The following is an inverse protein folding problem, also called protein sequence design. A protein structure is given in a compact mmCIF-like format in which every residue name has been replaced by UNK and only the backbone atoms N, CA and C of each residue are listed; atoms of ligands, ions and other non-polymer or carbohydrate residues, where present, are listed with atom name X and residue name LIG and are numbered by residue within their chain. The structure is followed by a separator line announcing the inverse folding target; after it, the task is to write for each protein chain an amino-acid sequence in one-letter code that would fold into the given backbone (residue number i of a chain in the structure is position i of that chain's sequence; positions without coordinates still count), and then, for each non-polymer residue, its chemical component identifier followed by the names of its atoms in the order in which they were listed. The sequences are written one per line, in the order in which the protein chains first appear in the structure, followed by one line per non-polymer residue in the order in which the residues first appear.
data_IF_588076225899
#
_entry.id   IF_588076225899
#
_cell.length_a   1.000
_cell.length_b   1.000
_cell.length_c   1.000
_cell.angle_alpha   90.00
_cell.angle_beta   90.00
_cell.angle_gamma   90.00
#
_symmetry.space_group_name_H-M   'P 1'
#
loop_
_entity.id
_entity.type
_entity.pdbx_description
1 polymer ?
#
# COMPACT_ATOMS: atom_id res chain seq x y z
N UNK A 1 -6.54 -5.32 13.17
CA UNK A 1 -5.21 -5.74 14.05
C UNK A 1 -4.66 -4.65 13.94
N UNK A 2 -4.16 -4.01 15.47
CA UNK A 2 -3.20 -2.96 15.85
C UNK A 2 -1.88 -3.18 15.14
N UNK A 3 -1.70 -1.55 14.04
CA UNK A 3 -0.27 -1.81 12.84
C UNK A 3 0.77 -2.00 13.82
N UNK A 4 2.02 -2.68 13.55
CA UNK A 4 3.28 -2.62 14.31
C UNK A 4 4.60 -1.65 14.58
N UNK A 5 4.83 -1.27 15.49
CA UNK A 5 6.13 0.11 15.38
C UNK A 5 7.64 -0.71 14.57
N UNK A 6 7.39 -1.80 15.00
CA UNK A 6 8.68 -3.32 14.25
C UNK A 6 7.82 -4.22 13.98
N UNK A 7 7.28 -4.54 13.05
CA UNK A 7 6.62 -5.90 12.75
C UNK A 7 7.57 -7.10 13.01
N UNK A 8 7.11 -7.96 14.37
CA UNK A 8 7.68 -9.21 14.42
C UNK A 8 8.07 -9.82 13.14
N UNK A 9 8.79 -10.40 13.04
CA UNK A 9 9.57 -11.31 12.08
C UNK A 9 8.73 -12.67 12.16
N UNK A 10 7.98 -12.64 10.78
CA UNK A 10 7.68 -13.72 9.87
C UNK A 10 7.97 -14.96 10.26
N UNK A 11 7.58 -15.83 10.84
CA UNK A 11 8.02 -17.37 10.97
C UNK A 11 7.12 -18.09 10.73
N UNK A 12 7.17 -19.69 10.23
CA UNK A 12 6.31 -20.92 9.72
C UNK A 12 6.38 -21.86 11.02
N UNK A 13 5.10 -21.80 11.46
CA UNK A 13 4.50 -22.80 12.23
C UNK A 13 4.71 -23.53 11.62
N UNK A 14 5.86 -24.45 11.68
CA UNK A 14 6.12 -25.85 10.70
C UNK A 14 5.02 -27.19 11.76
N UNK A 15 4.10 -27.28 12.36
CA UNK A 15 2.65 -28.23 12.14
C UNK A 15 1.92 -28.02 12.15
N UNK A 16 1.77 -26.49 11.05
CA UNK A 16 0.20 -26.05 10.79
C UNK A 16 0.56 -25.44 9.36
N UNK A 17 1.38 -25.10 9.18
CA UNK A 17 2.01 -24.54 7.64
C UNK A 17 1.99 -22.78 7.64
N UNK A 18 1.34 -22.75 8.84
CA UNK A 18 0.80 -20.95 8.66
C UNK A 18 1.73 -20.10 9.19
N UNK A 19 1.92 -18.87 8.87
CA UNK A 19 2.85 -18.15 8.73
C UNK A 19 2.16 -17.16 10.38
N UNK A 20 3.34 -17.02 11.58
CA UNK A 20 2.85 -16.61 12.50
C UNK A 20 4.15 -15.78 12.92
N UNK A 21 3.76 -14.66 13.85
CA UNK A 21 4.14 -13.78 14.33
C UNK A 21 4.21 -14.32 16.23
N UNK A 22 5.39 -13.29 17.05
CA UNK A 22 5.34 -13.43 17.83
C UNK A 22 5.16 -12.21 18.92
N UNK A 23 4.30 -12.13 19.65
CA UNK A 23 4.08 -10.14 19.78
C UNK A 23 2.98 -10.44 21.43
N UNK A 24 3.59 -9.53 22.21
CA UNK A 24 3.44 -9.73 23.69
C UNK A 24 3.29 -10.85 24.05
N UNK A 25 4.11 -11.55 24.24
CA UNK A 25 3.87 -12.72 24.85
C UNK A 25 3.02 -14.15 24.10
N UNK A 26 2.18 -13.41 23.06
CA UNK A 26 0.82 -14.18 22.27
C UNK A 26 1.56 -14.59 20.55
N UNK A 27 1.04 -15.74 20.14
CA UNK A 27 1.27 -16.09 19.05
C UNK A 27 0.15 -15.58 18.14
N UNK A 28 -0.12 -15.29 17.04
CA UNK A 28 -0.69 -14.21 16.39
C UNK A 28 -0.10 -15.46 14.86
N UNK A 29 -1.89 -15.93 14.23
CA UNK A 29 -1.73 -16.72 12.99
C UNK A 29 -2.19 -15.75 12.20
N UNK A 30 -1.31 -15.30 10.57
CA UNK A 30 -1.63 -14.71 9.62
C UNK A 30 -2.50 -15.56 8.23
N UNK A 31 -2.21 -16.39 8.58
CA UNK A 31 -2.75 -17.06 6.92
C UNK A 31 -1.51 -18.55 6.55
N UNK A 32 -1.86 -19.13 5.67
CA UNK A 32 -0.64 -19.86 5.02
C UNK A 32 0.79 -18.90 4.84
N UNK A 33 1.62 -19.79 5.14
CA UNK A 33 3.22 -19.15 5.45
C UNK A 33 3.37 -19.17 3.37
N UNK A 34 4.28 -18.01 3.03
CA UNK A 34 3.95 -17.98 1.93
C UNK A 34 3.13 -17.39 1.06
N UNK A 35 1.63 -17.07 1.52
CA UNK A 35 1.03 -16.52 0.80
C UNK A 35 0.97 -14.80 0.92
N UNK A 36 -0.25 -14.39 0.27
CA UNK A 36 -0.58 -13.26 0.38
C UNK A 36 -1.21 -12.86 1.35
N UNK A 37 -2.12 -13.75 2.15
CA UNK A 37 -3.06 -13.21 3.07
C UNK A 37 -2.23 -12.88 4.41
N UNK A 38 -1.15 -13.97 4.12
CA UNK A 38 -0.24 -14.19 5.21
C UNK A 38 1.49 -13.02 5.37
N UNK A 39 1.59 -12.26 3.84
CA UNK A 39 2.02 -11.41 3.74
C UNK A 39 1.52 -9.86 3.63
N UNK A 40 0.46 -9.29 3.36
CA UNK A 40 -0.14 -8.78 3.96
C UNK A 40 -0.40 -7.80 4.83
N UNK A 41 -0.81 -8.57 6.36
CA UNK A 41 -0.13 -7.74 7.74
C UNK A 41 0.90 -7.45 8.12
N UNK A 42 2.17 -7.48 6.93
CA UNK A 42 3.40 -7.22 6.94
C UNK A 42 3.96 -5.98 6.51
N UNK A 43 2.61 -5.96 5.52
CA UNK A 43 3.20 -4.91 4.32
C UNK A 43 2.45 -2.95 5.31
N UNK A 44 3.19 -2.12 4.44
CA UNK A 44 2.28 -0.59 4.90
C UNK A 44 1.13 -1.00 4.28
N UNK A 45 0.39 0.20 4.79
CA UNK A 45 -1.29 -0.20 4.68
C UNK A 45 -1.31 -0.04 3.10
N UNK A 46 -0.90 1.39 2.56
CA UNK A 46 -0.92 1.28 1.45
C UNK A 46 -0.42 0.42 -0.16
N UNK A 47 0.65 -0.45 0.33
CA UNK A 47 1.39 -1.88 -0.31
C UNK A 47 0.25 -2.79 -0.24
N UNK A 48 0.14 -2.76 1.14
CA UNK A 48 -1.29 -3.80 1.04
C UNK A 48 -2.60 -3.64 0.12
N UNK A 49 -3.12 -2.31 -0.16
CA UNK A 49 -3.72 -1.84 -0.92
C UNK A 49 -3.50 -1.96 -2.33
N UNK A 50 -2.76 -2.03 -2.56
CA UNK A 50 -2.11 -1.92 -4.14
C UNK A 50 -2.04 -3.91 -4.84
N UNK A 51 -1.64 -4.49 -3.32
CA UNK A 51 -1.62 -5.75 -3.56
C UNK A 51 -2.88 -6.71 -3.87
N UNK A 52 -4.04 -5.70 -2.66
CA UNK A 52 -5.52 -6.29 -2.93
C UNK A 52 -5.84 -5.91 -4.45
N UNK A 53 -5.70 -4.44 -4.62
CA UNK A 53 -6.46 -3.81 -5.59
C UNK A 53 -5.91 -4.98 -7.27
N UNK A 54 -4.61 -4.58 -7.30
CA UNK A 54 -4.12 -5.84 -8.46
C UNK A 54 -4.27 -7.14 -7.96
N UNK A 55 -4.61 -8.11 -6.79
CA UNK A 55 -5.22 -9.42 -7.12
C UNK A 55 -6.56 -9.65 -8.11
N UNK A 56 -7.68 -8.31 -7.05
CA UNK A 56 -8.94 -8.14 -7.24
C UNK A 56 -9.00 -7.61 -9.43
N UNK A 57 -8.43 -6.84 -9.55
CA UNK A 57 -8.34 -6.90 -11.04
C UNK A 57 -7.60 -7.33 -12.05
N UNK A 58 -7.02 -7.77 -11.89
CA UNK A 58 -5.67 -8.51 -12.67
C UNK A 58 -4.74 -8.10 -13.41
N UNK A 59 -4.67 -6.13 -12.75
CA UNK A 59 -3.70 -5.19 -13.25
C UNK A 59 -2.71 -5.56 -13.02
N UNK A 60 -1.30 -4.79 -13.94
CA UNK A 60 -0.24 -5.24 -13.86
C UNK A 60 0.08 -3.97 -12.65
N UNK A 61 1.59 -4.55 -12.17
CA UNK A 61 1.80 -3.19 -11.21
C UNK A 61 1.75 -2.11 -11.60
N UNK A 62 2.71 -1.88 -12.53
CA UNK A 62 2.98 -0.31 -13.12
C UNK A 62 1.07 0.23 -13.28
N UNK A 63 0.27 -0.02 -13.37
CA UNK A 63 -1.17 0.11 -14.26
C UNK A 63 -1.57 0.66 -12.09
N UNK A 64 -1.13 -0.13 -11.41
CA UNK A 64 -1.49 -0.20 -10.09
C UNK A 64 -1.14 1.51 -9.54
N UNK A 65 0.17 1.45 -9.85
CA UNK A 65 1.25 2.84 -9.70
C UNK A 65 0.82 3.73 -10.04
N UNK A 66 0.17 3.84 -11.48
CA UNK A 66 -0.05 4.93 -12.35
C UNK A 66 -1.60 5.29 -11.92
N UNK A 67 -2.33 4.70 -11.57
CA UNK A 67 -3.95 4.80 -11.66
C UNK A 67 -4.09 6.47 -11.15
N UNK A 68 -5.05 7.44 -11.08
CA UNK A 68 -5.67 8.43 -10.81
C UNK A 68 -7.26 8.64 -11.10
N UNK A 69 -7.63 9.47 -10.07
CA UNK A 69 -8.67 9.32 -10.12
C UNK A 69 -9.39 9.94 -11.11
N UNK A 70 -8.64 10.64 -12.45
CA UNK A 70 -9.06 11.22 -13.21
C UNK A 70 -9.89 10.03 -14.58
N UNK A 71 -8.86 8.98 -14.27
CA UNK A 71 -8.35 7.63 -15.33
C UNK A 71 -9.80 6.85 -14.97
N UNK A 72 -10.31 6.99 -13.76
CA UNK A 72 -11.72 6.20 -13.50
C UNK A 72 -13.30 6.58 -13.28
N UNK A 73 -13.83 5.84 -14.77
CA UNK A 73 -14.78 5.87 -14.73
C UNK A 73 -15.93 5.35 -14.10
N UNK A 74 -16.90 6.06 -12.94
CA UNK A 74 -17.48 5.83 -11.46
C UNK A 74 -19.18 5.70 -12.03
N UNK A 75 -19.57 6.09 -13.23
CA UNK A 75 -21.15 6.44 -13.74
C UNK A 75 -21.63 4.97 -13.21
N UNK A 76 -21.28 4.01 -13.40
CA UNK A 76 -21.90 2.41 -13.27
C UNK A 76 -21.60 1.69 -12.30
N UNK A 77 -22.05 0.50 -12.21
CA UNK A 77 -22.08 -0.40 -11.00
C UNK A 77 -20.40 -1.24 -11.12
N UNK A 78 -20.09 -1.11 -11.86
CA UNK A 78 -18.49 -1.53 -12.50
C UNK A 78 -17.57 -0.64 -13.21
N UNK A 79 -16.53 0.03 -12.39
CA UNK A 79 -16.00 1.03 -12.80
C UNK A 79 -15.03 0.70 -14.19
N UNK A 80 -14.72 1.67 -14.78
CA UNK A 80 -14.09 1.19 -15.67
C UNK A 80 -12.66 2.53 -15.82
N UNK A 81 -11.62 1.55 -15.37
CA UNK A 81 -10.16 2.03 -15.16
C UNK A 81 -9.41 2.24 -16.72
N UNK A 82 -9.41 3.16 -17.37
CA UNK A 82 -8.31 2.98 -18.56
C UNK A 82 -6.97 3.94 -18.29
N UNK A 83 -5.40 3.10 -18.37
CA UNK A 83 -4.70 3.89 -18.29
C UNK A 83 -4.11 4.16 -19.38
N UNK A 84 -3.40 5.75 -18.98
CA UNK A 84 -2.88 6.65 -19.55
C UNK A 84 -1.44 6.31 -20.47
N UNK A 85 -0.26 5.74 -20.04
CA UNK A 85 0.71 4.90 -20.35
C UNK A 85 1.07 3.56 -20.48
N UNK A 86 1.22 3.38 -22.07
CA UNK A 86 1.38 1.71 -22.47
C UNK A 86 2.64 1.55 -22.44
N UNK A 87 3.10 0.55 -21.40
CA UNK A 87 4.18 -0.50 -21.74
C UNK A 87 4.17 -1.16 -23.10
N UNK A 88 2.73 -1.06 -23.93
CA UNK A 88 2.85 -1.81 -25.17
C UNK A 88 2.23 -0.64 -25.82
N UNK A 89 2.83 0.71 -25.55
CA UNK A 89 2.86 1.47 -27.00
C UNK A 89 2.26 1.07 -28.29
N UNK A 90 3.77 0.36 -28.49
CA UNK A 90 4.08 -0.47 -30.15
C UNK A 90 2.70 -1.74 -30.29
N UNK A 91 2.08 -1.98 -29.23
CA UNK A 91 0.96 -2.86 -29.90
C UNK A 91 -0.54 -2.16 -29.19
N UNK A 92 -0.90 -2.33 -30.61
CA UNK A 92 -2.64 -1.37 -30.79
C UNK A 92 -3.69 -1.82 -30.22
N UNK A 93 -3.18 -2.14 -29.22
CA UNK A 93 -4.87 -2.54 -27.95
C UNK A 93 -4.86 -1.89 -27.01
N UNK A 94 -5.92 -1.08 -26.41
CA UNK A 94 -6.54 -0.64 -25.60
C UNK A 94 -6.89 -1.55 -24.37
N UNK A 95 -6.74 -1.67 -23.37
CA UNK A 95 -6.86 -2.09 -22.27
C UNK A 95 -7.48 -1.71 -21.25
N UNK A 96 -8.86 -1.49 -21.39
CA UNK A 96 -9.50 -1.26 -20.16
C UNK A 96 -9.76 -2.67 -18.45
N UNK A 97 -9.59 -1.88 -17.67
CA UNK A 97 -9.60 -2.39 -16.10
C UNK A 97 -10.95 -2.67 -15.95
N UNK A 98 -11.68 -3.51 -15.23
CA UNK A 98 -12.78 -3.11 -14.70
C UNK A 98 -12.90 -3.07 -13.59
N UNK A 99 -13.78 -2.64 -12.48
CA UNK A 99 -13.44 -2.70 -11.31
C UNK A 99 -14.41 -2.97 -10.33
N UNK A 100 -14.45 -4.19 -9.63
CA UNK A 100 -16.08 -4.60 -9.22
C UNK A 100 -16.02 -4.35 -7.69
N UNK A 101 -16.93 -4.38 -7.24
CA UNK A 101 -17.45 -3.90 -5.86
C UNK A 101 -16.34 -4.06 -4.99
N UNK A 102 -15.63 -5.18 -5.02
CA UNK A 102 -14.60 -5.61 -3.67
C UNK A 102 -13.43 -4.72 -4.17
N UNK A 103 -13.00 -4.09 -5.33
CA UNK A 103 -11.56 -3.28 -5.84
C UNK A 103 -12.04 -2.25 -5.77
N UNK A 104 -13.65 -1.57 -5.69
CA UNK A 104 -13.80 -0.31 -5.32
C UNK A 104 -14.07 0.02 -3.65
N UNK A 105 -13.55 -0.76 -2.86
CA UNK A 105 -14.00 -0.59 -1.40
C UNK A 105 -12.40 -0.67 -1.33
N UNK A 106 -11.17 -1.25 -1.97
CA UNK A 106 -10.07 -0.87 -2.20
C UNK A 106 -9.55 0.72 -2.37
N UNK A 107 -9.89 1.02 -3.54
CA UNK A 107 -10.04 2.26 -4.08
C UNK A 107 -10.52 3.52 -3.84
N UNK A 108 -11.75 3.50 -3.24
CA UNK A 108 -12.56 4.48 -2.43
C UNK A 108 -12.14 5.18 -1.51
N UNK A 109 -10.81 5.15 -0.58
CA UNK A 109 -10.50 5.99 0.48
C UNK A 109 -9.06 7.00 -0.24
N UNK A 110 -8.93 6.54 -1.28
CA UNK A 110 -7.94 7.44 -2.31
C UNK A 110 -8.37 7.57 -3.40
N UNK A 111 -9.65 7.97 -3.77
CA UNK A 111 -10.69 8.90 -4.87
C UNK A 111 -10.81 10.43 -4.64
N UNK A 112 -10.73 10.46 -3.08
CA UNK A 112 -11.28 11.48 -2.36
C UNK A 112 -10.10 12.46 -2.19
N UNK A 113 -9.20 13.21 -3.39
CA UNK A 113 -8.30 13.67 -4.01
C UNK A 113 -8.20 14.47 -5.14
N UNK A 114 -7.27 15.56 -5.45
CA UNK A 114 -7.28 16.22 -6.90
C UNK A 114 -7.21 15.20 -8.30
N UNK A 115 -7.94 15.57 -8.94
CA UNK A 115 -8.18 14.43 -9.80
C UNK A 115 -6.83 13.72 -10.66
N UNK A 116 -5.85 14.85 -10.71
CA UNK A 116 -4.69 14.34 -11.41
C UNK A 116 -3.53 13.53 -10.51
N UNK A 117 -4.16 13.72 -9.29
CA UNK A 117 -3.12 13.07 -8.36
C UNK A 117 -2.90 11.77 -8.29
N UNK A 118 -1.71 10.82 -8.30
CA UNK A 118 -2.01 9.44 -8.24
C UNK A 118 -2.49 8.86 -6.91
N UNK A 119 -3.44 7.81 -6.51
CA UNK A 119 -4.11 7.56 -5.69
C UNK A 119 -3.61 6.59 -4.78
N UNK A 120 -1.88 5.97 -5.15
CA UNK A 120 -1.01 5.47 -4.26
C UNK A 120 -0.02 6.25 -4.39
N UNK A 121 0.46 6.99 -3.68
CA UNK A 121 1.67 7.88 -3.77
C UNK A 121 2.87 7.13 -2.41
N UNK A 122 3.63 7.09 -2.52
CA UNK A 122 4.81 6.41 -1.30
C UNK A 122 5.37 8.22 -0.74
N UNK A 123 5.02 9.08 -1.47
CA UNK A 123 5.51 10.39 -0.94
C UNK A 123 4.14 10.62 0.68
N UNK A 124 2.70 10.14 0.29
CA UNK A 124 2.12 9.98 1.34
C UNK A 124 1.92 9.41 2.25
N UNK A 125 2.32 8.28 2.09
CA UNK A 125 2.74 6.80 2.51
C UNK A 125 3.56 6.89 3.81
N UNK A 126 4.25 7.21 2.94
CA UNK A 126 5.38 7.75 4.23
C UNK A 126 5.32 8.77 5.27
N UNK A 127 4.63 9.93 4.91
CA UNK A 127 4.24 10.94 5.64
C UNK A 127 3.50 10.60 6.63
N UNK A 128 1.92 9.61 6.18
CA UNK A 128 1.32 9.21 7.39
C UNK A 128 2.15 7.91 8.55
N UNK A 129 2.89 7.35 7.81
CA UNK A 129 4.41 6.44 8.52
C UNK A 129 4.74 7.23 9.75
N UNK A 130 5.37 8.17 8.99
CA UNK A 130 6.06 9.61 10.11
C UNK A 130 5.04 9.77 11.30
N UNK A 131 3.85 10.20 10.84
CA UNK A 131 2.70 11.21 11.94
C UNK A 131 2.39 9.45 12.66
N UNK A 132 2.01 8.55 12.08
CA UNK A 132 1.85 7.53 12.80
C UNK A 132 2.82 7.14 13.94
N UNK A 133 4.12 6.98 14.22
CA UNK A 133 5.35 6.72 14.33
C UNK A 133 5.49 7.68 15.34
N UNK A 134 5.64 9.03 15.20
CA UNK A 134 5.62 10.59 15.84
C UNK A 134 4.17 10.27 16.71
N UNK A 135 2.80 10.09 16.68
CA UNK A 135 1.87 9.92 17.90
C UNK A 135 2.44 8.92 18.56
N UNK A 136 3.01 7.65 18.33
CA UNK A 136 2.86 6.25 18.97
C UNK A 136 4.12 6.59 19.77
N UNK A 137 5.12 7.81 19.67
CA UNK A 137 6.14 7.70 20.25
C UNK A 137 6.00 8.03 21.87
N UNK A 138 7.14 7.09 23.04
CA UNK A 138 6.80 7.61 24.23
C UNK A 138 8.12 8.75 24.55
N UNK A 139 9.16 8.22 24.13
CA UNK A 139 9.79 9.46 24.28
C UNK A 139 9.69 10.74 24.33
N UNK A 140 9.49 11.68 24.86
CA UNK A 140 9.62 13.38 25.45
C UNK A 140 10.33 14.05 24.12
N UNK A 141 9.39 14.85 23.80
CA UNK A 141 10.43 15.89 22.83
C UNK A 141 11.74 16.83 22.95
N UNK A 142 11.81 16.76 24.40
CA UNK A 142 12.90 17.27 24.69
C UNK A 142 14.15 16.92 24.75
N UNK A 143 13.89 15.15 24.27
CA UNK A 143 15.05 13.89 24.99
C UNK A 143 15.48 13.57 23.11
N UNK A 144 15.95 13.37 22.63
CA UNK A 144 17.06 12.48 21.77
C UNK A 144 16.74 13.10 20.24
N UNK A 145 16.49 12.35 19.42
CA UNK A 145 16.21 12.72 17.68
C UNK A 145 14.58 13.04 18.29
N UNK A 146 14.53 14.42 17.17
CA UNK A 146 13.50 15.15 16.88
C UNK A 146 12.65 14.58 15.56
N UNK A 147 11.45 14.39 15.47
CA UNK A 147 10.79 14.46 14.34
C UNK A 147 11.57 16.02 13.25
N UNK A 148 12.01 14.73 11.76
CA UNK A 148 12.76 15.95 11.18
C UNK A 148 14.28 16.24 11.60
N UNK A 149 14.70 15.71 12.41
CA UNK A 149 16.12 16.87 13.53
C UNK A 149 17.22 15.10 12.72
N UNK A 150 17.02 13.80 11.88
CA UNK A 150 17.42 13.42 12.14
C UNK A 150 17.17 13.20 10.19
N UNK A 151 17.62 13.21 9.73
CA UNK A 151 17.70 13.70 8.15
C UNK A 151 19.50 13.74 7.33
N UNK A 152 18.98 13.63 6.28
CA UNK A 152 20.24 13.29 5.45
C UNK A 152 20.48 14.73 4.71
N UNK A 153 20.71 15.17 4.56
CA UNK A 153 20.50 17.03 3.50
C UNK A 153 20.05 16.63 2.39
N UNK A 154 21.15 15.73 1.94
CA UNK A 154 21.36 15.60 0.47
C UNK A 154 20.47 14.07 0.23
N UNK A 155 19.53 13.47 0.40
CA UNK A 155 19.14 11.92 -0.23
C UNK A 155 19.08 11.59 -1.12
N UNK A 156 20.12 10.27 -1.42
CA UNK A 156 19.76 9.91 -3.20
C UNK A 156 18.81 9.68 -3.65
N UNK A 157 17.80 9.26 -2.64
CA UNK A 157 16.37 8.77 -3.17
C UNK A 157 15.92 9.74 -2.30
N UNK A 158 14.63 10.16 -2.94
CA UNK A 158 13.28 10.35 -2.38
C UNK A 158 12.00 10.26 -2.45
N UNK A 159 11.06 9.88 -1.73
CA UNK A 159 9.75 9.31 -2.10
C UNK A 159 9.25 10.37 -2.77
N UNK A 160 8.74 9.84 -4.42
CA UNK A 160 7.74 9.90 -5.44
C UNK A 160 6.52 10.28 -5.18
N UNK A 161 5.88 11.28 -6.02
CA UNK A 161 4.25 11.31 -6.15
C UNK A 161 4.06 9.84 -6.69
N UNK A 162 4.62 9.21 -7.68
CA UNK A 162 4.17 7.70 -7.88
C UNK A 162 5.23 6.73 -7.58
N UNK A 163 4.14 5.58 -6.99
CA UNK A 163 5.11 4.26 -6.75
C UNK A 163 5.97 3.70 -7.39
#
# INVERSE_FOLDING_TARGET
MPRLNRPPKLGLHKASGQACVHWQGKRHYLGKYGSVEGTLPQLPAVVADMVRFQRLTGCRPGEVCSIRPMDVDRSAEVWLYRPEDRKTAHHDRERTIFIGPKAQSVLMPDLLRPADSFCFSPAEAEKQRLAELHAARVTPMNCGNKPGSNKVRHPKRRPGDRS
#
